data_IF_440747984152
#
_entry.id   IF_440747984152
#
_cell.length_a   1.000
_cell.length_b   1.000
_cell.length_c   1.000
_cell.angle_alpha   90.00
_cell.angle_beta   90.00
_cell.angle_gamma   90.00
#
_symmetry.space_group_name_H-M   'P 1'
#
loop_
_entity.id
_entity.type
_entity.pdbx_description
1 polymer ?
#
# COMPACT_ATOMS: atom_id res chain seq x y z
N UNK A 1 5.22 -23.68 0.64
CA UNK A 1 5.07 -22.08 1.21
C UNK A 1 3.68 -22.43 1.94
N UNK A 2 3.84 -22.26 3.24
CA UNK A 2 2.67 -22.44 4.28
C UNK A 2 1.87 -21.40 4.34
N UNK A 3 0.34 -22.03 4.37
CA UNK A 3 -0.83 -21.14 4.51
C UNK A 3 -0.47 -19.84 5.97
N UNK A 4 0.15 -20.12 6.96
CA UNK A 4 0.99 -19.25 7.85
C UNK A 4 1.74 -17.94 7.52
N UNK A 5 2.48 -18.53 6.47
CA UNK A 5 3.05 -17.34 5.99
C UNK A 5 2.72 -16.18 5.01
N UNK A 6 1.23 -16.32 4.77
CA UNK A 6 0.11 -14.89 4.66
C UNK A 6 -0.15 -14.67 5.69
N UNK A 7 -0.51 -15.19 6.55
CA UNK A 7 -0.75 -14.62 8.23
C UNK A 7 -0.91 -13.03 8.38
N UNK A 8 -1.00 -12.28 8.56
CA UNK A 8 -0.93 -10.67 8.81
C UNK A 8 -0.94 -11.33 10.37
N UNK A 9 0.11 -11.03 10.90
CA UNK A 9 0.45 -11.55 12.66
C UNK A 9 0.06 -10.61 13.38
N UNK A 10 0.03 -9.34 13.03
CA UNK A 10 -0.20 -8.14 13.43
C UNK A 10 -1.46 -7.40 12.71
N UNK A 11 -2.60 -7.20 13.73
CA UNK A 11 -3.55 -5.96 13.16
C UNK A 11 -3.15 -4.65 13.05
N UNK A 12 -1.80 -3.90 12.29
CA UNK A 12 -1.26 -3.12 12.62
C UNK A 12 -1.96 -2.40 10.90
N UNK A 13 -2.62 -1.57 11.33
CA UNK A 13 -3.36 -0.27 9.94
C UNK A 13 -2.26 0.15 9.00
N UNK A 14 -1.20 0.50 10.08
CA UNK A 14 -0.01 0.69 9.15
C UNK A 14 1.28 0.22 9.19
N UNK A 15 2.32 0.79 8.56
CA UNK A 15 3.15 -0.02 7.84
C UNK A 15 4.93 0.89 7.80
N UNK A 16 5.67 0.73 8.35
CA UNK A 16 6.76 1.69 7.49
C UNK A 16 7.38 1.48 6.00
N UNK A 17 7.42 2.05 5.58
CA UNK A 17 7.65 2.51 4.12
C UNK A 17 8.32 1.29 3.59
N UNK A 18 9.49 1.12 4.34
CA UNK A 18 10.17 -0.38 3.99
C UNK A 18 9.51 -1.88 3.64
N UNK A 19 8.60 -1.76 5.07
CA UNK A 19 7.96 -2.97 5.07
C UNK A 19 7.03 -3.24 3.77
N UNK A 20 6.31 -2.20 3.64
CA UNK A 20 5.17 -1.83 2.66
C UNK A 20 6.02 -2.09 1.47
N UNK A 21 7.31 -1.75 0.79
CA UNK A 21 7.88 -2.46 -0.07
C UNK A 21 8.29 -3.82 -0.62
N UNK A 22 9.10 -3.96 0.40
CA UNK A 22 8.92 -5.81 0.91
C UNK A 22 7.45 -6.49 0.79
N UNK A 23 6.36 -5.40 1.28
CA UNK A 23 4.85 -6.18 0.90
C UNK A 23 4.61 -6.54 -0.57
N UNK A 24 4.90 -5.11 -1.36
CA UNK A 24 4.72 -5.05 -2.76
C UNK A 24 5.31 -5.46 -3.65
N UNK A 25 6.66 -6.42 -3.30
CA UNK A 25 7.40 -6.76 -4.05
C UNK A 25 8.18 -5.29 -4.71
N UNK A 26 8.32 -4.63 -4.43
CA UNK A 26 9.00 -3.66 -4.72
C UNK A 26 10.31 -2.96 -3.89
N UNK A 27 11.74 -2.29 -5.04
CA UNK A 27 12.47 -1.87 -3.91
C UNK A 27 11.74 -0.52 -3.23
N UNK A 28 12.56 -0.36 -2.16
CA UNK A 28 12.61 0.58 -1.44
C UNK A 28 12.90 1.95 -1.81
N UNK A 29 13.33 1.98 -2.87
CA UNK A 29 13.62 3.43 -3.72
C UNK A 29 12.62 4.08 -4.24
N UNK A 30 12.08 2.80 -4.84
CA UNK A 30 10.93 3.39 -5.68
C UNK A 30 9.50 3.30 -5.01
N UNK A 31 9.30 2.71 -3.75
CA UNK A 31 8.56 3.03 -2.35
C UNK A 31 8.72 4.60 -1.92
N UNK A 32 9.82 5.62 -2.36
CA UNK A 32 10.13 6.18 -1.77
C UNK A 32 9.88 7.46 -2.15
N UNK A 33 9.98 6.87 -3.69
CA UNK A 33 9.74 8.02 -5.13
C UNK A 33 8.18 7.72 -4.58
N UNK A 34 7.36 7.18 -4.98
CA UNK A 34 5.80 7.34 -4.86
C UNK A 34 5.33 7.65 -3.86
N UNK A 35 5.90 7.85 -2.57
CA UNK A 35 5.76 8.45 -1.42
C UNK A 35 6.01 10.37 -1.67
N UNK A 36 7.23 10.50 -2.00
CA UNK A 36 7.34 11.87 -2.44
C UNK A 36 6.50 12.55 -3.66
N UNK A 37 5.86 11.72 -4.53
CA UNK A 37 4.82 11.49 -5.40
C UNK A 37 3.77 11.73 -5.32
N UNK A 38 3.30 12.10 -3.83
CA UNK A 38 1.55 11.49 -3.31
C UNK A 38 0.97 10.77 -3.74
N UNK A 39 1.53 9.47 -4.07
CA UNK A 39 0.83 8.25 -4.61
C UNK A 39 0.66 6.82 -3.59
N UNK A 40 0.85 7.74 -2.41
CA UNK A 40 0.60 6.42 -1.45
C UNK A 40 -0.55 7.35 -0.21
N UNK A 41 -1.16 6.51 0.59
CA UNK A 41 -1.84 6.87 1.97
C UNK A 41 -0.79 7.11 2.80
N UNK A 42 0.01 7.87 3.04
CA UNK A 42 1.07 8.31 4.41
C UNK A 42 0.86 9.12 5.38
N UNK A 43 1.05 8.72 6.58
CA UNK A 43 1.40 9.10 7.78
C UNK A 43 2.31 9.52 7.62
N UNK A 44 2.98 11.16 8.28
CA UNK A 44 4.44 11.76 8.70
C UNK A 44 4.16 11.25 10.03
N UNK A 45 5.33 10.66 10.88
CA UNK A 45 5.32 11.12 12.45
C UNK A 45 6.72 11.29 12.40
N UNK A 46 6.33 12.82 13.16
CA UNK A 46 7.46 13.96 13.42
C UNK A 46 7.62 14.08 15.30
N UNK A 47 8.70 14.04 15.41
CA UNK A 47 8.98 14.78 16.84
C UNK A 47 8.03 15.75 17.11
N UNK A 48 7.24 16.13 17.75
CA UNK A 48 6.02 17.53 18.21
C UNK A 48 7.26 18.15 18.99
N UNK A 49 8.43 18.06 19.48
CA UNK A 49 9.41 19.50 20.27
C UNK A 49 10.39 19.75 18.69
N UNK A 50 10.15 19.40 17.38
CA UNK A 50 11.07 19.69 16.35
C UNK A 50 9.94 19.25 15.18
N UNK A 51 8.64 20.06 15.24
CA UNK A 51 7.95 19.69 13.71
C UNK A 51 8.36 20.16 12.49
N UNK A 52 9.41 20.82 12.41
CA UNK A 52 10.83 21.40 11.09
C UNK A 52 11.74 20.36 10.69
N UNK A 53 11.68 19.36 11.40
CA UNK A 53 12.45 18.52 11.33
C UNK A 53 12.48 18.02 9.67
N UNK A 54 13.47 17.08 9.30
CA UNK A 54 13.90 16.96 7.58
C UNK A 54 13.53 15.24 8.19
N UNK A 55 13.82 14.48 9.16
CA UNK A 55 13.81 13.37 9.42
C UNK A 55 12.46 13.00 10.21
N UNK A 56 11.07 12.90 10.06
CA UNK A 56 10.26 12.36 10.28
C UNK A 56 9.65 10.84 10.00
N UNK A 57 9.10 9.84 10.00
CA UNK A 57 9.13 8.31 10.06
C UNK A 57 7.78 8.99 8.96
N UNK A 58 7.84 7.58 8.02
CA UNK A 58 6.62 7.45 7.01
C UNK A 58 5.66 5.85 7.03
N UNK A 59 4.87 6.44 7.72
CA UNK A 59 4.24 5.05 7.65
C UNK A 59 3.15 4.77 6.38
N UNK A 60 2.44 4.04 5.93
CA UNK A 60 1.69 3.61 4.90
C UNK A 60 0.30 3.49 5.39
N UNK A 61 -0.65 3.81 5.25
CA UNK A 61 -1.62 3.35 5.78
C UNK A 61 -2.77 2.26 4.78
N UNK A 62 -2.66 1.44 4.94
CA UNK A 62 -2.85 -0.22 4.76
C UNK A 62 -4.58 -0.11 4.26
N UNK A 63 -5.49 0.18 5.24
CA UNK A 63 -6.62 0.16 4.83
C UNK A 63 -7.26 1.24 4.01
N UNK A 64 -6.93 2.03 3.74
CA UNK A 64 -6.99 3.20 2.92
C UNK A 64 -6.70 3.05 1.32
N UNK A 65 -5.62 2.26 1.48
CA UNK A 65 -4.45 1.80 0.43
C UNK A 65 -5.40 0.50 -0.08
N UNK A 66 -5.94 -0.13 0.75
CA UNK A 66 -6.59 -1.26 0.26
C UNK A 66 -8.18 -0.57 -0.15
N UNK A 67 -8.66 0.03 -0.01
CA UNK A 67 -9.60 0.57 -0.08
C UNK A 67 -9.99 1.23 -1.61
N UNK A 68 -8.93 2.44 -1.53
CA UNK A 68 -8.52 2.80 -2.92
C UNK A 68 -8.61 1.58 -4.18
N UNK A 69 -7.53 0.83 -4.05
CA UNK A 69 -7.09 -0.10 -4.89
C UNK A 69 -8.90 -1.07 -5.25
N UNK A 70 -9.61 -1.29 -4.38
CA UNK A 70 -10.77 -2.25 -4.87
C UNK A 70 -11.32 -1.07 -5.16
N UNK A 71 -11.92 -0.02 -5.10
CA UNK A 71 -12.21 1.12 -5.46
C UNK A 71 -12.08 1.26 -7.21
N UNK A 72 -10.85 1.59 -7.38
CA UNK A 72 -10.11 1.85 -8.56
C UNK A 72 -10.40 0.59 -9.39
N UNK A 73 -10.71 -1.09 -9.35
CA UNK A 73 -10.80 -1.97 -9.80
C UNK A 73 -12.34 -2.09 -10.26
N UNK A 74 -13.21 -1.47 -9.14
CA UNK A 74 -14.98 -1.24 -9.60
C UNK A 74 -14.95 -0.36 -10.63
N UNK A 75 -14.98 0.48 -10.49
CA UNK A 75 -14.88 1.93 -11.04
C UNK A 75 -14.32 1.83 -12.65
N UNK A 76 -14.36 0.62 -13.29
CA UNK A 76 -13.67 0.48 -14.50
C UNK A 76 -15.04 -0.03 -15.34
N UNK A 77 -15.13 0.10 -16.61
CA UNK A 77 -15.94 -0.78 -17.90
C UNK A 77 -16.42 -2.10 -17.20
N UNK A 78 -17.14 -2.69 -17.21
CA UNK A 78 -17.46 -3.93 -17.09
C UNK A 78 -16.31 -4.85 -17.97
N UNK A 79 -16.63 -4.89 -19.27
CA UNK A 79 -15.77 -5.31 -20.50
C UNK A 79 -14.60 -5.18 -20.10
N UNK A 80 -14.03 -3.95 -19.93
CA UNK A 80 -12.36 -4.13 -18.89
C UNK A 80 -12.13 -4.78 -17.65
N UNK A 81 -13.59 -4.94 -16.65
CA UNK A 81 -13.56 -5.64 -15.62
C UNK A 81 -13.36 -6.85 -15.37
N UNK A 82 -14.24 -7.42 -16.30
CA UNK A 82 -14.38 -9.00 -16.37
C UNK A 82 -14.12 -9.63 -17.33
N UNK A 83 -13.11 -9.10 -18.48
CA UNK A 83 -12.30 -9.95 -19.81
C UNK A 83 -11.76 -11.03 -19.28
N UNK A 84 -11.09 -10.91 -18.56
CA UNK A 84 -10.19 -12.01 -17.81
C UNK A 84 -11.21 -13.27 -17.16
N UNK A 85 -12.03 -13.17 -16.65
CA UNK A 85 -13.50 -14.31 -16.64
C UNK A 85 -13.56 -14.96 -17.80
N UNK A 86 -13.12 -14.94 -19.11
CA UNK A 86 -13.36 -15.59 -20.13
C UNK A 86 -12.25 -16.50 -20.20
N UNK A 87 -11.05 -16.26 -19.68
CA UNK A 87 -10.10 -17.03 -19.36
C UNK A 87 -9.50 -17.98 -18.34
N UNK A 88 -10.53 -17.92 -17.69
CA UNK A 88 -11.14 -18.65 -16.64
C UNK A 88 -12.40 -19.89 -16.20
N UNK A 89 -12.94 -19.57 -18.10
CA UNK A 89 -14.08 -20.52 -18.36
C UNK A 89 -15.64 -20.07 -17.41
N UNK A 90 -15.74 -18.72 -16.97
CA UNK A 90 -16.53 -17.76 -16.37
C UNK A 90 -17.68 -17.43 -17.30
#
# INVERSE_FOLDING_TARGET
MEANDYVIKYPLDAVHAEKFADLLGKPKTAVTEMIKANKLPVIELRDPNKPKARAGEKWVFIPEFNRAVREAFYNRPVEQRDAWLLWMGL
#
